data_IF_904861085147
#
_entry.id   IF_904861085147
#
_cell.length_a   1.000
_cell.length_b   1.000
_cell.length_c   1.000
_cell.angle_alpha   90.00
_cell.angle_beta   90.00
_cell.angle_gamma   90.00
#
_symmetry.space_group_name_H-M   'P 1'
#
loop_
_entity.id
_entity.type
_entity.pdbx_description
1 polymer ?
#
# COMPACT_ATOMS: atom_id res chain seq x y z
N UNK A 1 -4.29 5.09 7.78
CA UNK A 1 -3.20 5.61 6.84
C UNK A 1 -4.01 6.88 6.12
N UNK A 2 -3.40 7.98 6.77
CA UNK A 2 -3.67 8.89 5.79
C UNK A 2 -4.53 10.47 6.78
N UNK A 3 -4.49 10.23 8.02
CA UNK A 3 -5.12 10.93 9.03
C UNK A 3 -6.53 11.31 8.88
N UNK A 4 -7.20 10.18 8.15
CA UNK A 4 -8.88 10.33 8.07
C UNK A 4 -9.70 9.13 8.62
N UNK A 5 -10.34 9.23 9.53
CA UNK A 5 -10.82 7.77 10.11
C UNK A 5 -11.69 6.72 8.96
N UNK A 6 -11.71 5.69 8.93
CA UNK A 6 -12.57 4.49 8.76
C UNK A 6 -12.22 4.72 6.94
N UNK A 7 -11.60 5.46 6.74
CA UNK A 7 -11.40 5.41 4.72
C UNK A 7 -11.13 4.17 3.94
N UNK A 8 -11.26 3.70 2.98
CA UNK A 8 -11.30 2.84 2.18
C UNK A 8 -9.65 2.89 1.34
N UNK A 9 -9.41 4.45 1.03
CA UNK A 9 -7.72 5.06 0.57
C UNK A 9 -7.79 5.91 1.63
N UNK A 10 -6.04 6.47 1.33
CA UNK A 10 -5.68 7.34 1.85
C UNK A 10 -6.15 8.92 2.26
N UNK A 11 -7.08 9.69 0.88
CA UNK A 11 -7.27 10.28 0.53
C UNK A 11 -8.85 10.63 1.12
N UNK A 12 -9.81 9.47 1.07
CA UNK A 12 -10.94 8.83 1.07
C UNK A 12 -11.51 7.60 0.48
N UNK A 13 -12.95 7.80 0.68
CA UNK A 13 -13.42 6.26 -0.37
C UNK A 13 -13.75 6.09 -1.36
N UNK A 14 -13.59 7.21 -2.14
CA UNK A 14 -13.57 7.33 -3.67
C UNK A 14 -11.73 7.02 -4.40
N UNK A 15 -11.76 5.81 -5.30
CA UNK A 15 -10.44 4.97 -5.92
C UNK A 15 -9.39 5.86 -6.09
N UNK A 16 -9.55 7.31 -6.47
CA UNK A 16 -8.94 8.47 -6.88
C UNK A 16 -9.27 8.62 -8.72
N UNK A 17 -9.70 7.84 -9.08
CA UNK A 17 -10.24 7.79 -10.31
C UNK A 17 -11.83 7.92 -11.02
N UNK A 18 -12.31 8.58 -10.01
CA UNK A 18 -13.79 8.70 -10.09
C UNK A 18 -14.67 9.19 -11.24
N UNK A 19 -14.15 10.01 -11.81
CA UNK A 19 -14.53 10.63 -13.26
C UNK A 19 -14.18 9.92 -14.83
N UNK A 20 -13.38 8.21 -14.21
CA UNK A 20 -12.88 7.52 -15.88
C UNK A 20 -11.80 7.68 -16.19
N UNK A 21 -10.68 8.30 -15.20
CA UNK A 21 -9.22 9.20 -14.84
C UNK A 21 -8.94 9.07 -16.08
N UNK A 22 -8.89 10.56 -16.31
CA UNK A 22 -7.62 10.62 -17.83
C UNK A 22 -6.18 10.84 -16.90
N UNK A 23 -5.01 10.86 -18.35
CA UNK A 23 -4.00 10.80 -18.06
C UNK A 23 -3.80 12.05 -16.64
N UNK A 24 -3.28 11.99 -15.38
CA UNK A 24 -3.23 13.30 -14.92
C UNK A 24 -4.17 13.35 -13.58
N UNK A 25 -5.37 12.51 -13.62
CA UNK A 25 -6.22 12.52 -12.81
C UNK A 25 -6.43 11.59 -11.37
N UNK A 26 -5.16 10.01 -11.91
CA UNK A 26 -5.18 9.31 -10.93
C UNK A 26 -4.77 9.73 -9.97
N UNK A 27 -4.94 9.22 -8.54
CA UNK A 27 -4.13 9.47 -7.21
C UNK A 27 -3.06 8.25 -6.85
N UNK A 28 -3.03 7.53 -7.57
CA UNK A 28 -2.04 6.20 -7.37
C UNK A 28 -1.71 5.33 -8.82
N UNK A 29 -0.62 4.75 -8.46
CA UNK A 29 -0.26 3.81 -9.86
C UNK A 29 -0.62 2.20 -9.16
N UNK A 30 -1.28 1.80 -10.17
CA UNK A 30 -2.06 0.85 -10.47
C UNK A 30 -2.24 -0.13 -11.99
N UNK A 31 -2.76 -0.92 -11.95
CA UNK A 31 -3.06 -1.58 -13.38
C UNK A 31 -4.15 -1.60 -14.32
N UNK A 32 -4.11 -0.91 -15.06
CA UNK A 32 -5.37 -0.58 -15.95
C UNK A 32 -5.34 -1.27 -17.41
N UNK A 33 -6.46 -2.00 -17.61
CA UNK A 33 -7.04 -2.64 -18.85
C UNK A 33 -7.46 -3.83 -18.35
N UNK A 34 -6.60 -4.63 -19.33
CA UNK A 34 -7.11 -6.51 -19.24
C UNK A 34 -5.30 -7.50 -18.64
N UNK A 35 -5.51 -6.71 -17.30
CA UNK A 35 -4.78 -7.88 -16.42
C UNK A 35 -4.24 -9.36 -17.26
N UNK A 36 -3.68 -9.68 -17.20
CA UNK A 36 -1.88 -9.45 -17.09
C UNK A 36 -1.22 -9.00 -18.69
N UNK A 37 -2.91 -9.02 -19.56
CA UNK A 37 -2.28 -8.70 -21.18
C UNK A 37 -2.10 -7.17 -21.60
N UNK A 38 -2.59 -6.41 -21.06
CA UNK A 38 -2.44 -4.87 -21.55
C UNK A 38 -2.65 -3.93 -20.43
N UNK A 39 -1.81 -3.07 -20.02
CA UNK A 39 -1.63 -2.20 -19.04
C UNK A 39 -1.61 -1.02 -19.89
N UNK A 40 -2.96 -0.19 -19.81
CA UNK A 40 -3.57 1.09 -20.35
C UNK A 40 -2.44 2.17 -19.98
N UNK A 41 -1.74 2.13 -18.79
CA UNK A 41 -0.68 3.23 -18.41
C UNK A 41 -1.85 4.55 -18.23
N UNK A 42 -2.93 4.18 -17.63
CA UNK A 42 -4.10 6.06 -17.96
C UNK A 42 -3.27 6.15 -16.42
N UNK A 43 -2.53 5.71 -15.49
CA UNK A 43 -2.27 6.85 -14.13
C UNK A 43 -0.99 7.32 -14.48
N UNK A 44 -0.05 6.72 -16.18
CA UNK A 44 0.76 7.42 -16.31
C UNK A 44 2.07 6.51 -16.25
N UNK A 45 1.88 5.34 -15.32
CA UNK A 45 2.98 4.25 -15.59
C UNK A 45 2.67 2.84 -15.41
N UNK A 46 3.11 2.24 -16.60
CA UNK A 46 3.14 0.55 -17.04
C UNK A 46 3.97 -0.31 -15.45
N UNK A 47 4.43 0.52 -14.98
CA UNK A 47 5.87 -0.53 -14.29
C UNK A 47 5.64 0.49 -12.85
N UNK A 48 7.10 1.26 -11.78
CA UNK A 48 6.83 1.64 -10.95
C UNK A 48 6.82 3.45 -11.28
N UNK A 49 6.38 4.29 -10.68
CA UNK A 49 6.31 5.62 -10.76
C UNK A 49 7.60 6.14 -9.50
N UNK A 50 7.94 7.57 -9.73
CA UNK A 50 8.63 7.78 -8.92
C UNK A 50 7.99 8.16 -7.16
N UNK A 51 9.02 7.75 -6.27
CA UNK A 51 8.34 7.29 -4.80
C UNK A 51 7.71 9.02 -4.19
N UNK A 52 7.45 9.67 -5.45
CA UNK A 52 7.27 11.55 -4.83
C UNK A 52 6.01 11.51 -6.33
N UNK A 53 5.80 10.47 -7.08
CA UNK A 53 4.65 10.86 -7.75
C UNK A 53 3.46 10.96 -6.96
N UNK A 54 2.49 11.60 -7.31
CA UNK A 54 0.44 12.26 -7.00
C UNK A 54 0.79 12.86 -5.64
N UNK A 55 -0.35 13.41 -5.51
CA UNK A 55 -1.00 13.62 -4.27
C UNK A 55 -0.22 13.01 -3.06
N UNK A 56 0.69 13.62 -2.32
CA UNK A 56 0.93 13.58 -0.72
C UNK A 56 -0.68 13.29 -0.08
N UNK A 57 -0.87 12.03 1.03
CA UNK A 57 -1.89 11.95 1.99
C UNK A 57 -1.99 13.24 3.02
N UNK A 58 -2.76 13.78 4.12
CA UNK A 58 -2.46 14.50 5.23
C UNK A 58 -1.57 14.35 5.61
N UNK A 59 -0.42 12.94 6.10
CA UNK A 59 0.47 13.40 6.79
C UNK A 59 1.92 13.44 6.12
N UNK A 60 2.06 13.93 4.65
CA UNK A 60 2.79 14.03 3.78
C UNK A 60 3.34 12.98 3.51
N UNK A 61 2.69 11.63 3.49
CA UNK A 61 2.70 10.61 2.99
C UNK A 61 2.64 10.52 1.35
N UNK A 62 3.94 9.90 0.58
CA UNK A 62 3.25 9.81 -1.00
C UNK A 62 3.32 8.26 -1.17
N UNK A 63 2.64 7.78 -2.08
CA UNK A 63 2.68 6.14 -2.42
C UNK A 63 2.22 5.41 -1.28
N UNK A 64 1.05 5.60 -0.44
CA UNK A 64 1.34 4.11 0.98
C UNK A 64 0.35 3.53 -0.04
N UNK A 65 -0.01 3.60 -1.03
CA UNK A 65 -1.16 2.73 -1.97
C UNK A 65 -0.95 2.57 -2.94
N UNK A 66 -0.73 1.47 -3.71
CA UNK A 66 -0.22 1.32 -5.44
C UNK A 66 1.10 1.39 -5.17
N UNK A 67 1.91 1.89 -6.53
CA UNK A 67 3.56 1.81 -7.26
C UNK A 67 3.85 0.65 -6.10
N UNK A 68 4.39 0.32 -5.22
CA UNK A 68 5.07 -0.82 -4.94
C UNK A 68 4.69 -1.23 -3.22
N UNK A 69 4.45 -2.64 -3.46
CA UNK A 69 4.05 -3.25 -1.86
C UNK A 69 5.40 -2.81 -1.04
N UNK A 70 4.94 -2.33 0.32
CA UNK A 70 5.89 -2.27 1.00
C UNK A 70 5.83 -3.17 2.61
N UNK A 71 7.13 -3.34 2.67
CA UNK A 71 7.70 -4.32 3.89
C UNK A 71 6.98 -3.96 4.90
N UNK A 72 6.69 -4.15 6.35
CA UNK A 72 6.46 -3.78 7.68
C UNK A 72 7.54 -4.72 8.67
N UNK A 73 7.68 -4.42 9.69
CA UNK A 73 8.43 -5.04 10.86
C UNK A 73 7.81 -6.38 11.20
N UNK A 74 6.26 -6.78 11.47
CA UNK A 74 5.79 -7.61 11.98
C UNK A 74 5.95 -8.69 10.94
N UNK A 75 5.82 -10.20 12.05
CA UNK A 75 5.13 -11.29 11.23
C UNK A 75 3.56 -11.17 10.98
N UNK A 76 3.54 -12.12 10.23
CA UNK A 76 2.12 -11.76 9.20
C UNK A 76 1.36 -13.34 10.24
N UNK A 77 0.03 -12.64 10.94
CA UNK A 77 -0.48 -13.57 11.39
C UNK A 77 -1.80 -13.39 10.82
N UNK A 78 -2.75 -14.32 10.64
CA UNK A 78 -4.83 -14.06 10.22
C UNK A 78 -5.13 -13.47 11.90
N UNK A 79 -4.74 -13.98 12.96
CA UNK A 79 -5.35 -13.83 13.86
C UNK A 79 -4.69 -12.65 14.97
N UNK A 80 -3.88 -11.41 14.26
CA UNK A 80 -3.02 -10.63 14.51
C UNK A 80 -4.47 -9.44 15.34
N UNK A 81 -5.56 -8.96 14.17
CA UNK A 81 -6.35 -8.47 14.97
C UNK A 81 -7.62 -8.44 16.01
N UNK A 82 -7.27 -9.44 15.92
CA UNK A 82 -8.30 -10.06 17.17
C UNK A 82 -7.58 -10.46 18.89
N UNK A 83 -6.15 -10.49 18.38
CA UNK A 83 -5.37 -11.01 19.85
C UNK A 83 -4.25 -10.21 20.13
N UNK A 84 -4.23 -8.84 18.83
CA UNK A 84 -2.86 -7.84 19.79
C UNK A 84 -3.49 -6.63 20.63
N UNK A 85 -2.82 -6.20 21.57
CA UNK A 85 -3.19 -5.03 22.14
C UNK A 85 -3.56 -3.79 21.41
N UNK A 86 -4.14 -3.27 21.73
CA UNK A 86 -4.61 -2.34 20.70
C UNK A 86 -3.47 -1.03 21.29
N UNK A 87 -2.75 -0.77 21.98
CA UNK A 87 -1.45 0.22 22.15
C UNK A 87 0.13 -0.21 21.62
N UNK A 88 0.35 0.55 20.53
CA UNK A 88 1.90 0.13 19.88
C UNK A 88 1.64 -1.37 20.07
N UNK A 89 0.86 -2.16 18.82
CA UNK A 89 0.98 -3.90 18.65
C UNK A 89 2.44 -3.85 17.83
N UNK A 90 3.07 -4.39 18.29
CA UNK A 90 3.98 -4.90 17.53
C UNK A 90 4.34 -6.23 16.44
N UNK A 91 2.90 -6.79 16.52
CA UNK A 91 2.54 -8.00 15.83
C UNK A 91 3.17 -9.43 16.72
N UNK A 92 2.48 -10.76 16.14
CA UNK A 92 3.24 -11.97 16.79
C UNK A 92 4.97 -11.99 17.28
N UNK A 93 5.05 -12.22 18.23
CA UNK A 93 6.91 -12.47 18.30
C UNK A 93 7.41 -13.44 17.27
N UNK A 94 6.85 -14.49 16.81
CA UNK A 94 7.37 -15.39 15.95
C UNK A 94 6.24 -15.90 14.43
N UNK A 95 6.68 -15.83 13.42
CA UNK A 95 6.53 -16.27 12.44
C UNK A 95 7.48 -16.97 11.00
N UNK A 96 6.34 -16.86 9.73
CA UNK A 96 6.76 -17.65 8.73
C UNK A 96 7.21 -16.75 7.41
N UNK A 97 6.58 -15.48 7.69
CA UNK A 97 6.08 -14.72 6.90
C UNK A 97 6.12 -13.19 7.40
N UNK A 98 6.95 -12.48 6.40
CA UNK A 98 6.58 -11.42 7.43
C UNK A 98 5.50 -10.15 6.44
N UNK A 99 4.52 -8.78 7.30
CA UNK A 99 3.80 -8.04 6.46
C UNK A 99 4.19 -7.26 5.49
N UNK A 100 2.86 -7.35 4.13
CA UNK A 100 3.32 -6.38 3.26
C UNK A 100 2.24 -5.61 2.87
N UNK A 101 1.76 -4.31 3.01
CA UNK A 101 1.30 -3.20 3.02
C UNK A 101 0.90 -2.65 1.45
N UNK A 102 0.02 -1.84 1.02
CA UNK A 102 -0.43 -1.03 0.07
C UNK A 102 -0.52 -1.34 -1.04
N UNK A 103 -0.19 -2.35 -1.58
CA UNK A 103 -0.65 -3.13 -3.16
C UNK A 103 0.40 -2.41 -3.93
N UNK A 104 0.39 -2.88 -5.29
CA UNK A 104 1.55 -2.25 -6.33
C UNK A 104 1.43 -1.89 -7.27
N UNK A 105 1.61 -1.15 -8.49
CA UNK A 105 1.34 -1.32 -9.89
C UNK A 105 1.03 -2.51 -10.38
N UNK A 106 0.81 -3.52 -9.95
CA UNK A 106 0.12 -4.46 -10.70
C UNK A 106 -1.19 -5.11 -10.45
N UNK A 107 -1.58 -4.38 -9.00
CA UNK A 107 -2.87 -4.87 -8.47
C UNK A 107 -4.08 -4.27 -9.43
N UNK A 108 -5.03 -5.22 -9.60
CA UNK A 108 -6.14 -4.61 -10.28
C UNK A 108 -7.49 -5.18 -9.47
N UNK A 109 -8.27 -4.64 -10.14
CA UNK A 109 -9.85 -4.90 -9.85
C UNK A 109 -9.95 -6.26 -10.04
N UNK A 110 -10.07 -6.91 -10.83
CA UNK A 110 -9.85 -8.41 -11.24
C UNK A 110 -9.38 -9.24 -10.81
N UNK A 111 -8.21 -8.95 -9.82
CA UNK A 111 -8.02 -10.30 -9.24
C UNK A 111 -7.08 -9.84 -8.00
N UNK A 112 -6.77 -8.50 -7.94
CA UNK A 112 -6.03 -7.96 -6.16
C UNK A 112 -6.96 -6.52 -6.30
N UNK A 113 -7.50 -6.51 -5.17
CA UNK A 113 -7.87 -5.00 -4.78
C UNK A 113 -7.08 -4.88 -3.25
N UNK A 114 -5.81 -4.96 -3.35
CA UNK A 114 -5.07 -4.76 -2.43
C UNK A 114 -4.31 -3.28 -1.80
N UNK A 115 -4.86 -2.63 -3.03
CA UNK A 115 -4.42 -1.18 -3.19
C UNK A 115 -5.34 -0.01 -1.57
N UNK A 116 -6.51 -0.88 -1.41
CA UNK A 116 -6.82 -0.18 -0.22
C UNK A 116 -6.20 -0.28 1.69
N UNK A 117 -5.78 0.77 1.80
CA UNK A 117 -5.83 1.11 3.24
C UNK A 117 -5.57 0.20 4.30
N UNK A 118 -6.78 -0.78 4.47
CA UNK A 118 -6.74 -2.16 5.44
C UNK A 118 -6.57 -3.33 4.74
N UNK A 119 -5.86 -3.54 3.36
CA UNK A 119 -5.64 -4.61 3.11
C UNK A 119 -3.89 -4.81 3.51
N UNK A 120 -4.05 -5.93 3.66
CA UNK A 120 -2.68 -6.84 4.04
C UNK A 120 -2.41 -8.01 3.37
N UNK A 121 -1.09 -8.36 3.43
CA UNK A 121 -0.31 -9.43 2.59
C UNK A 121 1.05 -9.96 3.29
N UNK A 122 1.49 -11.53 2.67
CA UNK A 122 2.79 -11.10 3.64
C UNK A 122 3.48 -12.24 2.27
N UNK A 123 4.39 -12.04 2.51
CA UNK A 123 5.69 -13.09 2.11
C UNK A 123 6.87 -13.50 2.57
N UNK A 124 7.81 -14.24 2.12
CA UNK A 124 8.64 -14.72 3.29
C UNK A 124 9.79 -13.89 3.26
N UNK A 125 10.31 -13.59 4.42
CA UNK A 125 11.51 -12.69 4.55
C UNK A 125 12.89 -12.36 3.15
N UNK A 126 13.11 -14.00 3.10
CA UNK A 126 13.82 -14.06 2.07
C UNK A 126 13.10 -13.39 0.16
N UNK A 127 12.21 -13.43 -0.23
CA UNK A 127 11.34 -13.57 -1.10
C UNK A 127 11.82 -11.73 -1.23
N UNK A 128 12.22 -11.56 -2.53
CA UNK A 128 12.02 -10.37 -3.48
C UNK A 128 11.22 -10.37 -5.05
N UNK A 129 10.70 -9.31 -5.21
CA UNK A 129 9.94 -9.24 -6.46
C UNK A 129 9.99 -8.04 -7.05
N UNK A 130 9.94 -7.24 -8.31
CA UNK A 130 9.97 -6.08 -8.85
C UNK A 130 8.93 -5.12 -8.69
N UNK A 131 7.76 -5.63 -7.37
CA UNK A 131 6.79 -4.79 -7.18
C UNK A 131 7.11 -4.85 -5.76
N UNK A 132 7.84 -5.31 -4.75
CA UNK A 132 8.14 -4.86 -3.61
C UNK A 132 9.14 -4.06 -3.37
N UNK A 133 8.87 -3.06 -2.37
CA UNK A 133 9.93 -2.05 -1.85
C UNK A 133 9.79 -2.04 0.14
N UNK A 134 9.94 -1.12 0.00
CA UNK A 134 10.16 -0.61 1.72
C UNK A 134 9.99 0.97 2.03
N UNK A 135 9.57 1.40 3.11
CA UNK A 135 9.69 2.87 3.90
C UNK A 135 10.23 2.94 5.03
N UNK A 136 10.95 3.63 5.58
CA UNK A 136 11.76 3.14 6.77
C UNK A 136 10.85 4.45 7.77
N UNK A 137 10.94 4.14 9.02
CA UNK A 137 10.17 4.56 10.41
C UNK A 137 11.35 4.65 11.10
N UNK A 138 11.16 5.94 12.10
CA UNK A 138 12.10 6.12 12.99
C UNK A 138 11.44 6.49 14.46
N UNK A 139 11.91 5.99 15.79
CA UNK A 139 11.12 6.77 17.04
C UNK A 139 11.84 7.95 17.37
N UNK A 140 10.70 8.99 17.45
CA UNK A 140 10.99 10.58 17.78
C UNK A 140 12.14 10.65 18.97
N UNK A 141 13.46 11.37 18.91
CA UNK A 141 14.38 11.01 19.89
C UNK A 141 13.28 11.84 21.56
N UNK A 142 13.48 11.05 22.34
CA UNK A 142 13.16 11.21 23.91
C UNK A 142 13.62 12.65 24.22
N UNK A 143 12.38 13.63 24.77
CA UNK A 143 12.81 14.92 25.23
C UNK A 143 13.61 14.88 26.17
N UNK A 144 15.02 15.15 26.15
CA UNK A 144 15.68 15.85 27.34
C UNK A 144 16.02 17.37 27.71
#
# INVERSE_FOLDING_TARGET
MGGLDARRFPWGDDRGDADGGRAGEWRLNIWQGDFPVLDTADDGWAGTAPARSFAPNRLGLFNTVGNVWEWCEDWFSVHTYAESPLDAPTGPSSGTRRVIRGGSFLCHDSYCRRYRVAARSSTTPESSSSNVGFRCAADLPDDR
#
